data_IF_780010079725
#
_entry.id   IF_780010079725
#
_cell.length_a   1.000
_cell.length_b   1.000
_cell.length_c   1.000
_cell.angle_alpha   90.00
_cell.angle_beta   90.00
_cell.angle_gamma   90.00
#
_symmetry.space_group_name_H-M   'P 1'
#
loop_
_entity.id
_entity.type
_entity.pdbx_description
1 polymer ?
#
# COMPACT_ATOMS: atom_id res chain seq x y z
N UNK A 1 -4.33 -18.01 6.95
CA UNK A 1 -3.48 -17.46 6.96
C UNK A 1 -3.91 -16.72 8.79
N UNK A 2 -3.86 -17.26 9.74
CA UNK A 2 -3.53 -16.82 11.28
C UNK A 2 -2.30 -16.59 11.65
N UNK A 3 -2.04 -15.17 11.63
CA UNK A 3 -0.87 -14.53 12.27
C UNK A 3 -0.81 -14.96 13.70
N UNK A 4 -0.05 -15.48 14.19
CA UNK A 4 0.34 -15.49 15.43
C UNK A 4 -0.09 -14.35 16.33
N UNK A 5 -1.20 -14.24 17.15
CA UNK A 5 -1.43 -13.63 17.87
C UNK A 5 -0.69 -12.85 19.09
N UNK A 6 0.31 -13.50 19.32
CA UNK A 6 1.44 -13.11 20.47
C UNK A 6 2.11 -12.49 19.91
N UNK A 7 3.00 -12.90 18.80
CA UNK A 7 4.17 -12.14 17.88
C UNK A 7 3.33 -10.98 17.42
N UNK A 8 2.23 -11.02 17.25
CA UNK A 8 1.56 -9.88 16.04
C UNK A 8 0.64 -9.58 17.05
N UNK A 9 0.56 -9.29 18.43
CA UNK A 9 -0.09 -8.18 19.68
C UNK A 9 -0.23 -7.00 19.28
N UNK A 10 -1.58 -6.47 18.75
CA UNK A 10 -1.73 -4.80 18.64
C UNK A 10 -1.43 -4.23 19.15
N UNK A 11 -1.48 -4.24 20.84
CA UNK A 11 -0.27 -3.83 21.86
C UNK A 11 0.88 -3.96 22.26
N UNK A 12 1.10 -5.16 22.28
CA UNK A 12 2.41 -5.45 23.27
C UNK A 12 3.51 -6.44 21.78
N UNK A 13 3.44 -5.68 20.28
CA UNK A 13 4.19 -6.85 19.54
C UNK A 13 5.49 -7.59 20.15
N UNK A 14 5.88 -8.67 19.66
CA UNK A 14 6.98 -9.13 19.73
C UNK A 14 8.35 -8.20 19.74
N UNK A 15 9.14 -8.15 20.31
CA UNK A 15 10.53 -7.34 20.28
C UNK A 15 11.39 -8.02 19.81
N UNK A 16 11.57 -7.83 18.04
CA UNK A 16 12.48 -8.82 17.03
C UNK A 16 13.89 -8.02 16.83
N UNK A 17 15.02 -9.45 16.94
CA UNK A 17 15.90 -8.62 17.02
C UNK A 17 16.27 -8.66 15.17
N UNK A 18 16.81 -8.12 14.24
CA UNK A 18 16.97 -8.29 12.96
C UNK A 18 16.87 -9.92 12.61
N UNK A 19 17.95 -10.28 13.19
CA UNK A 19 18.17 -11.57 12.58
C UNK A 19 17.12 -12.64 13.22
N UNK A 20 16.24 -12.30 14.00
CA UNK A 20 14.79 -13.16 14.11
C UNK A 20 13.58 -12.57 13.62
N UNK A 21 13.72 -11.41 13.07
CA UNK A 21 12.75 -10.90 11.89
C UNK A 21 12.81 -11.05 10.76
N UNK A 22 14.17 -11.43 10.01
CA UNK A 22 14.46 -11.88 8.90
C UNK A 22 14.18 -13.24 8.76
N UNK A 23 14.55 -13.77 9.51
CA UNK A 23 14.18 -15.65 9.79
C UNK A 23 12.54 -15.93 9.60
N UNK A 24 11.84 -15.10 10.50
CA UNK A 24 10.46 -14.61 10.49
C UNK A 24 9.75 -14.81 9.46
N UNK A 25 9.93 -13.52 8.58
CA UNK A 25 9.74 -13.29 7.24
C UNK A 25 10.36 -14.52 6.03
N UNK A 26 11.14 -15.21 6.33
CA UNK A 26 12.27 -16.25 5.49
C UNK A 26 11.46 -17.63 5.87
N UNK A 27 10.64 -17.67 6.77
CA UNK A 27 9.67 -18.50 7.15
C UNK A 27 8.42 -18.59 6.94
N UNK A 28 7.84 -17.39 6.66
CA UNK A 28 6.51 -17.03 6.56
C UNK A 28 6.60 -17.38 5.02
N UNK A 29 6.99 -16.43 3.96
CA UNK A 29 6.91 -16.38 3.00
C UNK A 29 7.34 -17.77 2.30
N UNK A 30 8.51 -18.80 2.57
CA UNK A 30 8.69 -20.26 2.16
C UNK A 30 7.63 -21.10 2.84
N UNK A 31 6.56 -20.92 3.71
CA UNK A 31 5.21 -21.44 3.85
C UNK A 31 4.04 -21.14 3.12
N UNK A 32 3.96 -19.95 1.98
CA UNK A 32 3.06 -19.91 1.90
C UNK A 32 2.74 -21.06 0.74
N UNK A 33 1.79 -20.95 0.28
CA UNK A 33 0.97 -22.00 -0.45
C UNK A 33 0.40 -21.37 -1.87
N UNK A 34 1.81 -21.39 -2.82
CA UNK A 34 1.49 -20.66 -4.02
C UNK A 34 1.78 -21.50 -5.09
N UNK A 35 1.28 -20.90 -6.60
CA UNK A 35 1.65 -22.16 -7.78
C UNK A 35 3.45 -22.75 -8.01
N UNK A 36 3.97 -21.56 -7.63
CA UNK A 36 5.50 -21.57 -7.77
C UNK A 36 5.73 -21.18 -6.61
N UNK A 37 6.50 -22.00 -5.28
CA UNK A 37 7.06 -21.95 -4.09
C UNK A 37 8.27 -20.74 -4.15
N UNK A 38 8.05 -19.79 -3.37
CA UNK A 38 9.18 -18.35 -3.13
C UNK A 38 10.03 -18.94 -2.41
N UNK A 39 11.26 -18.31 -2.80
CA UNK A 39 12.18 -18.52 -2.19
C UNK A 39 12.58 -17.23 -0.97
N UNK A 40 12.18 -18.37 0.64
CA UNK A 40 12.09 -17.01 1.67
C UNK A 40 12.97 -16.06 2.07
N UNK A 41 14.41 -16.81 1.56
CA UNK A 41 15.71 -15.96 1.88
C UNK A 41 15.85 -14.73 0.92
N UNK A 42 15.44 -14.62 -0.54
CA UNK A 42 15.34 -13.72 -1.61
C UNK A 42 14.35 -13.34 -1.20
N UNK A 43 13.24 -13.13 -0.65
CA UNK A 43 12.00 -12.50 0.26
C UNK A 43 12.30 -11.60 1.01
N UNK A 44 13.27 -11.87 2.02
CA UNK A 44 13.58 -11.62 3.19
C UNK A 44 14.81 -10.62 2.83
N UNK A 45 15.86 -10.94 2.30
CA UNK A 45 16.74 -10.29 1.37
C UNK A 45 15.67 -8.61 0.91
N UNK A 46 15.06 -8.80 -0.14
CA UNK A 46 14.40 -7.92 -0.59
C UNK A 46 13.60 -6.73 0.51
N UNK A 47 13.31 -7.22 1.17
CA UNK A 47 12.31 -5.88 2.56
C UNK A 47 13.28 -5.90 3.48
N UNK A 48 14.50 -6.50 3.88
CA UNK A 48 15.11 -6.44 4.14
C UNK A 48 16.68 -5.51 4.18
N UNK A 49 16.70 -5.12 2.78
CA UNK A 49 17.42 -4.49 1.87
C UNK A 49 18.28 -2.85 2.45
N UNK A 50 19.07 -2.61 3.18
CA UNK A 50 19.52 -1.74 3.67
C UNK A 50 19.29 -1.37 5.20
N UNK A 51 18.33 -2.33 5.68
CA UNK A 51 18.36 -2.44 7.37
C UNK A 51 19.92 -3.19 7.88
N UNK A 52 19.67 -2.93 9.00
CA UNK A 52 20.56 -3.91 9.88
C UNK A 52 20.08 -4.57 11.41
N UNK A 53 21.34 -4.53 12.43
CA UNK A 53 21.04 -5.09 13.56
C UNK A 53 20.87 -3.77 14.45
N UNK A 54 20.98 -2.59 14.30
CA UNK A 54 20.66 -1.14 14.60
C UNK A 54 19.20 -0.68 14.49
N UNK A 55 18.52 -1.32 13.51
CA UNK A 55 17.50 -0.66 13.21
C UNK A 55 16.41 -0.58 13.99
N UNK A 56 15.25 0.11 13.70
CA UNK A 56 13.98 -0.02 15.05
C UNK A 56 13.34 -0.77 14.87
N UNK A 57 12.66 -1.80 16.18
CA UNK A 57 12.24 -2.88 16.36
C UNK A 57 10.94 -2.76 15.95
N UNK A 58 10.48 -1.53 15.64
CA UNK A 58 8.62 -0.98 15.15
C UNK A 58 8.80 -1.33 13.49
N UNK A 59 10.42 -0.47 12.62
CA UNK A 59 10.62 -1.24 11.25
C UNK A 59 10.67 -2.67 11.07
N UNK A 60 11.18 -3.13 11.48
CA UNK A 60 11.31 -4.70 11.52
C UNK A 60 9.96 -5.24 11.41
N UNK A 61 9.88 -5.25 12.22
CA UNK A 61 7.86 -6.06 11.93
C UNK A 61 6.82 -5.00 11.46
N UNK A 62 7.25 -3.67 10.81
CA UNK A 62 6.67 -2.96 9.82
C UNK A 62 6.74 -3.56 8.72
N UNK A 63 8.25 -3.67 8.16
CA UNK A 63 9.06 -4.64 7.27
C UNK A 63 7.90 -6.05 6.84
N UNK A 64 7.44 -6.89 8.09
CA UNK A 64 7.32 -8.47 7.59
C UNK A 64 5.46 -8.13 7.36
N UNK A 65 5.12 -6.84 7.63
CA UNK A 65 3.44 -6.65 7.63
C UNK A 65 3.32 -6.16 6.14
N UNK A 66 4.10 -5.61 5.89
CA UNK A 66 4.81 -4.81 4.22
C UNK A 66 4.29 -5.55 3.39
N UNK A 67 5.76 -6.57 3.40
CA UNK A 67 6.08 -7.77 2.51
C UNK A 67 4.24 -9.08 2.78
N UNK A 68 3.47 -8.72 3.64
CA UNK A 68 2.45 -9.91 4.03
C UNK A 68 1.65 -8.89 3.22
N UNK A 69 1.43 -7.73 3.38
CA UNK A 69 0.19 -6.33 2.69
C UNK A 69 0.64 -7.03 1.18
N UNK A 70 1.81 -6.79 0.77
CA UNK A 70 2.65 -6.85 -0.60
C UNK A 70 2.01 -8.12 -1.48
N UNK A 71 1.98 -9.49 -0.65
CA UNK A 71 1.43 -10.49 -1.46
C UNK A 71 0.29 -10.69 -1.24
N UNK A 72 -0.51 -10.45 -0.29
CA UNK A 72 -2.11 -10.65 0.04
C UNK A 72 -2.76 -9.22 -0.93
N UNK A 73 -2.43 -8.04 -1.02
CA UNK A 73 -3.48 -7.03 -1.59
C UNK A 73 -2.82 -6.15 -2.56
N UNK A 74 -1.51 -5.63 -2.26
CA UNK A 74 -0.75 -4.35 -3.39
C UNK A 74 -0.16 -5.33 -4.50
N UNK A 75 0.25 -6.27 -4.63
CA UNK A 75 0.37 -6.71 -6.29
C UNK A 75 -0.88 -7.50 -6.73
N UNK A 76 -1.54 -7.96 -6.37
CA UNK A 76 -2.59 -8.95 -6.94
C UNK A 76 -3.50 -7.31 -7.72
N UNK A 77 -3.70 -6.42 -6.84
CA UNK A 77 -4.57 -5.16 -7.17
C UNK A 77 -3.24 -4.48 -8.52
N UNK A 78 -2.46 -4.38 -8.35
CA UNK A 78 -0.73 -4.15 -9.27
C UNK A 78 -1.29 -4.63 -10.74
N UNK A 79 -1.57 -5.85 -10.30
CA UNK A 79 -1.60 -6.67 -11.47
C UNK A 79 -3.10 -6.93 -12.47
N UNK A 80 -4.13 -7.08 -11.56
CA UNK A 80 -5.37 -6.70 -11.90
C UNK A 80 -5.51 -4.99 -13.04
N UNK A 81 -4.69 -4.35 -12.40
CA UNK A 81 -4.86 -2.67 -12.39
C UNK A 81 -3.98 -2.91 -13.78
N UNK A 82 -3.22 -4.03 -14.31
CA UNK A 82 -1.97 -3.61 -15.83
C UNK A 82 -3.06 -4.47 -16.54
N UNK A 83 -3.70 -5.23 -15.85
CA UNK A 83 -4.79 -6.16 -16.69
C UNK A 83 -5.84 -6.00 -17.56
N UNK A 84 -6.51 -5.25 -16.37
CA UNK A 84 -7.64 -4.34 -17.11
C UNK A 84 -6.95 -3.21 -17.98
N UNK A 85 -6.29 -2.63 -17.80
CA UNK A 85 -5.95 -1.77 -18.64
C UNK A 85 -5.24 -2.31 -20.10
N UNK A 86 -4.67 -3.54 -20.15
CA UNK A 86 -3.88 -4.15 -21.41
C UNK A 86 -5.31 -5.10 -22.07
N UNK A 87 -5.97 -5.49 -21.85
CA UNK A 87 -6.94 -6.56 -22.25
C UNK A 87 -8.27 -5.60 -22.74
N UNK A 88 -8.31 -3.89 -22.60
CA UNK A 88 -9.61 -3.57 -23.18
C UNK A 88 -9.24 -3.26 -24.34
N UNK A 89 -9.79 -3.53 -25.58
CA UNK A 89 -9.49 -3.21 -26.98
C UNK A 89 -10.03 -1.95 -26.54
N UNK A 90 -11.20 -1.53 -25.85
CA UNK A 90 -12.29 -0.55 -25.69
C UNK A 90 -11.61 1.09 -25.21
N UNK A 91 -10.65 0.86 -24.52
CA UNK A 91 -9.85 2.10 -23.99
C UNK A 91 -10.37 2.37 -22.44
N UNK A 92 -10.09 1.38 -21.73
CA UNK A 92 -10.75 1.53 -20.17
C UNK A 92 -9.36 2.30 -19.60
N UNK A 93 -10.02 3.48 -19.12
CA UNK A 93 -8.87 4.22 -18.24
C UNK A 93 -9.15 3.95 -17.03
N UNK A 94 -7.58 3.54 -16.62
CA UNK A 94 -6.86 3.11 -15.34
C UNK A 94 -6.32 4.52 -14.27
N UNK A 95 -6.87 4.29 -13.30
CA UNK A 95 -6.49 5.46 -12.22
C UNK A 95 -6.09 4.66 -10.89
N UNK A 96 -4.54 4.98 -10.46
CA UNK A 96 -3.98 4.13 -9.34
C UNK A 96 -3.84 5.22 -8.06
N UNK A 97 -4.71 5.01 -6.53
CA UNK A 97 -3.53 6.13 -5.51
C UNK A 97 -2.73 4.95 -4.72
N UNK A 98 -1.98 5.36 -3.65
CA UNK A 98 -1.61 4.88 -2.63
C UNK A 98 -1.74 5.21 -1.32
N UNK A 99 -2.36 4.87 -0.29
CA UNK A 99 -3.21 5.15 0.61
C UNK A 99 -1.64 5.25 2.19
N UNK A 100 -1.22 6.41 2.54
CA UNK A 100 0.22 6.39 3.07
C UNK A 100 0.22 7.37 3.94
N UNK A 101 -1.51 7.35 4.88
CA UNK A 101 -1.65 8.47 5.73
C UNK A 101 -1.92 7.61 7.01
N UNK A 102 -1.04 7.80 8.06
CA UNK A 102 -1.30 7.83 9.36
C UNK A 102 -2.16 8.85 10.16
N UNK A 103 -3.29 8.14 10.52
CA UNK A 103 -4.46 8.19 11.47
C UNK A 103 -4.00 8.84 12.61
N UNK A 104 -3.99 10.01 13.44
CA UNK A 104 -3.65 10.49 14.41
C UNK A 104 -4.22 10.04 16.06
N UNK A 105 -5.18 9.46 15.35
CA UNK A 105 -6.32 8.84 16.28
C UNK A 105 -6.01 7.13 16.34
N UNK A 106 -6.30 6.41 17.41
CA UNK A 106 -6.28 5.18 17.30
C UNK A 106 -8.00 4.64 16.46
N UNK A 107 -7.27 3.91 15.66
CA UNK A 107 -9.27 3.68 14.53
C UNK A 107 -9.06 2.39 14.53
N UNK A 108 -10.40 1.50 14.23
CA UNK A 108 -10.26 0.48 14.20
C UNK A 108 -9.36 -0.93 14.15
N UNK A 109 -8.97 -1.52 14.67
CA UNK A 109 -7.57 -2.98 15.01
C UNK A 109 -6.49 -1.65 14.69
N UNK A 110 -6.11 -0.69 14.62
CA UNK A 110 -5.31 0.25 14.25
C UNK A 110 -4.41 0.71 15.59
N UNK A 111 -4.27 0.36 16.69
CA UNK A 111 -4.09 1.04 17.68
C UNK A 111 -2.77 1.09 18.41
N UNK A 112 -1.87 0.32 17.85
CA UNK A 112 0.06 -0.11 18.44
C UNK A 112 0.55 1.23 17.45
N UNK A 113 1.19 1.95 18.26
CA UNK A 113 2.13 3.40 17.92
C UNK A 113 3.08 2.50 16.79
N UNK A 114 3.54 1.44 16.71
CA UNK A 114 4.21 0.93 16.07
C UNK A 114 3.44 0.60 14.52
N UNK A 115 2.48 0.30 14.35
CA UNK A 115 1.87 0.27 13.35
C UNK A 115 1.95 1.65 12.39
N UNK A 116 2.18 0.95 10.70
CA UNK A 116 2.26 2.22 10.26
C UNK A 116 0.87 2.64 9.48
N UNK A 117 0.45 2.30 8.06
CA UNK A 117 -0.85 2.62 7.83
C UNK A 117 -1.70 1.25 7.46
N UNK A 118 -3.14 1.32 8.49
CA UNK A 118 -3.84 0.12 8.65
C UNK A 118 -4.57 0.17 7.34
N UNK A 119 -4.57 -2.11 6.95
CA UNK A 119 -5.96 -1.97 6.01
C UNK A 119 -7.18 -1.27 6.23
N UNK A 120 -7.59 -0.68 5.71
CA UNK A 120 -9.29 -0.14 5.60
C UNK A 120 -9.42 1.16 6.70
N UNK A 121 -7.85 1.88 6.65
CA UNK A 121 -7.95 3.29 7.02
C UNK A 121 -7.97 4.09 6.07
N UNK A 122 -8.31 4.02 4.73
CA UNK A 122 -8.40 4.88 3.50
C UNK A 122 -10.02 5.11 3.21
N UNK A 123 -10.59 3.92 3.99
CA UNK A 123 -11.98 3.75 4.22
C UNK A 123 -12.59 5.23 4.87
N UNK A 124 -12.30 5.54 5.90
CA UNK A 124 -12.08 6.58 6.82
C UNK A 124 -12.17 7.94 6.27
N UNK A 125 -11.29 8.28 5.09
CA UNK A 125 -11.12 9.60 4.65
C UNK A 125 -12.25 9.34 3.51
N UNK A 126 -12.44 7.95 2.63
CA UNK A 126 -13.08 8.13 1.51
C UNK A 126 -14.56 8.52 1.92
N UNK A 127 -14.96 8.02 2.59
CA UNK A 127 -16.56 7.83 3.52
C UNK A 127 -16.73 9.22 3.85
N UNK A 128 -15.56 10.43 4.29
CA UNK A 128 -16.08 11.61 5.05
C UNK A 128 -15.90 11.83 6.47
N UNK A 129 -15.86 10.70 7.22
CA UNK A 129 -16.02 10.41 8.50
C UNK A 129 -15.00 11.52 9.53
N UNK A 130 -13.70 12.18 9.07
CA UNK A 130 -13.65 13.64 9.40
C UNK A 130 -13.80 14.88 9.45
N UNK A 131 -15.00 15.08 8.52
CA UNK A 131 -16.49 16.11 8.53
C UNK A 131 -17.80 15.23 9.65
N UNK A 132 -17.60 13.99 9.41
CA UNK A 132 -18.83 13.49 10.14
C UNK A 132 -18.32 14.21 12.17
N UNK A 133 -17.42 13.53 12.34
CA UNK A 133 -16.53 13.78 13.49
C UNK A 133 -15.33 14.44 14.01
N UNK A 134 -15.59 15.98 13.40
CA UNK A 134 -14.39 17.13 13.44
C UNK A 134 -13.75 16.90 14.74
N UNK A 135 -13.72 16.74 15.65
CA UNK A 135 -13.26 16.73 17.13
C UNK A 135 -12.40 15.15 17.36
N UNK A 136 -12.49 14.66 16.27
CA UNK A 136 -11.96 13.53 16.09
C UNK A 136 -10.47 12.80 14.81
N UNK A 137 -10.71 14.43 14.36
CA UNK A 137 -9.49 14.09 13.39
C UNK A 137 -8.97 15.59 13.14
N UNK A 138 -8.15 15.44 12.75
CA UNK A 138 -6.66 16.43 12.39
C UNK A 138 -7.40 17.51 11.41
N UNK A 139 -6.24 18.14 11.08
CA UNK A 139 -7.05 19.33 9.64
C UNK A 139 -6.37 18.61 8.81
N UNK A 140 -5.42 18.30 8.51
CA UNK A 140 -4.82 17.39 7.67
C UNK A 140 -5.43 16.25 6.86
N UNK A 141 -6.51 15.22 8.09
CA UNK A 141 -6.88 14.29 7.81
C UNK A 141 -8.63 14.67 7.27
N UNK A 142 -9.02 15.78 7.72
CA UNK A 142 -9.86 16.16 6.57
C UNK A 142 -9.90 17.16 5.57
N UNK A 143 -8.52 17.77 5.17
CA UNK A 143 -7.99 18.00 3.72
C UNK A 143 -8.08 16.65 2.70
N UNK A 144 -7.35 15.38 3.81
CA UNK A 144 -6.81 14.57 2.95
C UNK A 144 -8.36 13.70 2.15
N UNK A 145 -9.57 13.76 3.42
CA UNK A 145 -10.40 13.26 3.09
C UNK A 145 -11.63 14.19 1.72
N UNK A 146 -10.98 15.57 1.50
CA UNK A 146 -11.65 16.60 1.35
C UNK A 146 -10.95 16.01 -0.25
N UNK A 147 -9.53 15.84 -0.17
CA UNK A 147 -9.34 15.58 -1.69
C UNK A 147 -9.64 13.95 -2.12
N UNK A 148 -10.09 12.51 -1.32
CA UNK A 148 -10.32 11.83 -1.88
C UNK A 148 -11.58 12.27 -2.23
N UNK A 149 -12.25 12.34 -1.97
CA UNK A 149 -13.71 12.42 -1.52
C UNK A 149 -14.59 12.95 -3.47
N UNK A 150 -13.46 14.18 -3.40
CA UNK A 150 -13.38 15.40 -4.73
C UNK A 150 -12.70 14.17 -5.70
N UNK A 151 -11.78 13.57 -5.78
CA UNK A 151 -11.30 12.62 -6.65
C UNK A 151 -11.97 11.40 -7.26
N UNK A 152 -12.85 10.67 -5.90
CA UNK A 152 -13.66 9.91 -6.32
C UNK A 152 -15.46 10.18 -6.73
N UNK A 153 -15.73 11.53 -6.52
CA UNK A 153 -16.58 12.30 -7.15
C UNK A 153 -16.26 12.84 -8.67
N UNK A 154 -14.96 13.79 -9.03
CA UNK A 154 -15.09 13.35 -10.35
C UNK A 154 -15.06 12.21 -10.99
N UNK A 155 -14.46 11.31 -10.66
CA UNK A 155 -14.29 9.93 -11.39
C UNK A 155 -15.75 9.58 -11.60
N UNK A 156 -16.30 9.29 -10.79
CA UNK A 156 -17.60 8.61 -10.84
C UNK A 156 -18.58 10.34 -11.98
N UNK A 157 -18.02 11.01 -12.10
CA UNK A 157 -18.77 11.89 -12.79
C UNK A 157 -17.88 12.37 -14.57
N UNK A 158 -16.98 12.45 -14.41
CA UNK A 158 -16.20 12.78 -15.89
C UNK A 158 -15.71 11.36 -16.10
N UNK A 159 -15.41 10.54 -15.91
CA UNK A 159 -14.31 9.39 -15.61
C UNK A 159 -13.05 9.51 -15.62
N UNK A 160 -12.88 10.67 -14.66
CA UNK A 160 -11.55 11.19 -14.24
C UNK A 160 -11.26 11.61 -12.99
N UNK A 161 -10.08 11.44 -12.43
CA UNK A 161 -9.97 11.72 -10.73
C UNK A 161 -9.93 13.30 -10.97
N UNK A 162 -10.03 14.07 -11.96
CA UNK A 162 -9.65 15.26 -11.74
C UNK A 162 -8.37 16.04 -11.62
N UNK A 163 -7.98 17.25 -11.08
CA UNK A 163 -6.78 17.98 -10.53
C UNK A 163 -6.71 18.12 -8.86
N UNK A 164 -5.37 17.42 -8.79
CA UNK A 164 -4.63 17.71 -7.29
C UNK A 164 -3.31 18.67 -7.92
N UNK A 165 -3.36 19.93 -7.05
CA UNK A 165 -2.23 20.56 -7.00
C UNK A 165 -1.84 21.59 -7.98
N UNK A 166 -2.90 21.56 -9.21
CA UNK A 166 -2.75 22.18 -10.28
C UNK A 166 -1.97 21.03 -11.59
N UNK A 167 -1.88 19.97 -11.01
CA UNK A 167 -1.83 18.57 -12.26
C UNK A 167 -3.13 17.58 -11.96
N UNK A 168 -2.87 17.14 -13.22
CA UNK A 168 -4.36 16.39 -13.90
C UNK A 168 -3.55 15.12 -13.12
N UNK A 169 -4.69 14.47 -12.70
CA UNK A 169 -4.11 13.28 -12.25
C UNK A 169 -3.87 12.06 -13.22
N UNK A 170 -2.88 11.70 -13.73
CA UNK A 170 -2.77 10.69 -14.98
C UNK A 170 -3.28 9.07 -15.03
N UNK A 171 -3.86 9.15 -16.16
CA UNK A 171 -4.19 7.33 -16.41
C UNK A 171 -2.94 6.61 -16.80
N UNK A 172 -3.63 5.09 -16.68
CA UNK A 172 -1.89 4.43 -17.01
C UNK A 172 -2.35 4.50 -18.37
N UNK A 173 -0.80 4.34 -19.37
CA UNK A 173 -0.33 4.26 -21.20
C UNK A 173 0.65 3.56 -21.21
N UNK A 174 0.89 3.44 -22.79
CA UNK A 174 1.57 2.32 -22.80
C UNK A 174 2.17 3.47 -23.65
N UNK A 175 3.91 2.84 -23.82
CA UNK A 175 4.91 3.26 -23.83
C UNK A 175 5.47 2.24 -24.73
N UNK A 176 5.13 2.30 -25.98
CA UNK A 176 5.73 1.12 -26.77
C UNK A 176 5.16 -0.50 -26.28
N UNK A 177 6.01 -1.19 -25.76
CA UNK A 177 5.50 -2.65 -25.08
C UNK A 177 5.52 -2.23 -23.80
N UNK A 178 5.83 -1.58 -23.22
CA UNK A 178 5.63 -1.10 -21.75
C UNK A 178 4.20 -0.55 -21.23
N UNK A 179 3.92 -0.84 -20.23
CA UNK A 179 2.95 -0.35 -19.46
C UNK A 179 3.32 0.60 -18.66
N UNK A 180 2.87 2.01 -18.42
CA UNK A 180 3.36 3.19 -17.63
C UNK A 180 2.35 3.30 -16.60
N UNK A 181 2.57 3.14 -15.75
CA UNK A 181 1.61 2.75 -14.23
C UNK A 181 1.77 4.24 -13.38
N UNK A 182 1.04 5.59 -13.84
CA UNK A 182 1.22 6.65 -12.71
C UNK A 182 0.27 6.01 -11.52
N UNK A 183 0.45 6.60 -10.07
CA UNK A 183 -0.55 6.83 -9.15
C UNK A 183 0.21 8.13 -8.01
N UNK A 184 -1.09 8.16 -7.78
CA UNK A 184 -1.16 9.45 -6.58
C UNK A 184 -0.75 9.15 -5.36
N UNK A 185 -0.39 9.60 -4.52
CA UNK A 185 0.01 8.96 -3.04
C UNK A 185 -0.45 9.97 -1.69
N UNK A 186 -1.58 9.59 -0.84
CA UNK A 186 -1.85 10.01 0.02
C UNK A 186 -1.18 9.97 1.56
N UNK A 187 -0.56 11.27 1.67
CA UNK A 187 0.61 11.14 2.68
C UNK A 187 -0.14 12.06 3.43
N UNK A 188 0.79 12.21 5.36
CA UNK A 188 0.34 13.08 6.19
C UNK A 188 1.06 14.48 5.66
N UNK A 189 1.95 14.74 4.43
CA UNK A 189 2.90 15.74 4.26
C UNK A 189 1.42 16.27 3.44
N UNK A 190 1.88 18.12 3.05
CA UNK A 190 0.70 18.39 2.26
C UNK A 190 0.50 18.36 0.58
N UNK A 191 -0.52 18.49 0.14
CA UNK A 191 -0.84 18.18 -1.06
C UNK A 191 0.44 18.44 -1.81
N UNK A 192 0.92 17.76 -2.87
CA UNK A 192 1.60 18.35 -3.85
C UNK A 192 1.90 17.77 -5.62
N UNK A 193 2.36 18.35 -6.45
CA UNK A 193 2.74 17.55 -7.58
C UNK A 193 3.62 16.50 -7.22
N UNK A 194 4.92 16.52 -6.48
CA UNK A 194 5.06 15.80 -6.21
C UNK A 194 4.85 14.01 -5.28
N UNK A 195 3.67 14.07 -4.60
CA UNK A 195 2.81 12.54 -4.68
C UNK A 195 2.67 11.92 -6.03
N UNK A 196 2.54 12.62 -7.16
CA UNK A 196 2.75 11.78 -7.99
C UNK A 196 3.72 11.13 -8.73
N UNK A 197 3.64 9.79 -8.73
CA UNK A 197 4.91 8.34 -8.44
C UNK A 197 4.16 7.67 -9.52
N UNK A 198 5.03 6.90 -10.15
CA UNK A 198 5.07 6.19 -11.47
C UNK A 198 5.39 4.48 -10.27
N UNK A 199 5.11 3.28 -10.78
CA UNK A 199 5.86 2.12 -10.73
C UNK A 199 5.86 1.71 -9.25
N UNK A 200 4.78 1.65 -8.42
CA UNK A 200 4.17 1.42 -7.25
C UNK A 200 4.88 0.09 -7.21
N UNK A 201 5.67 -0.37 -6.20
CA UNK A 201 6.01 -1.80 -6.23
C UNK A 201 6.29 -2.15 -6.71
N UNK A 202 6.79 -2.30 -8.17
CA UNK A 202 7.31 -2.88 -9.32
C UNK A 202 7.75 -4.03 -9.17
N UNK A 203 8.91 -3.87 -8.36
CA UNK A 203 9.97 -4.78 -8.13
C UNK A 203 9.72 -5.80 -7.31
N UNK A 204 9.23 -5.78 -5.93
CA UNK A 204 8.54 -6.63 -4.90
C UNK A 204 7.50 -6.78 -5.77
N UNK A 205 6.23 -6.72 -6.62
CA UNK A 205 5.39 -7.66 -7.10
C UNK A 205 5.48 -8.58 -8.40
N UNK A 206 6.97 -7.47 -9.21
CA UNK A 206 7.24 -8.94 -9.99
C UNK A 206 7.95 -9.84 -9.72
N UNK A 207 8.81 -9.75 -8.45
CA UNK A 207 8.95 -10.92 -7.85
C UNK A 207 7.71 -11.45 -6.96
N UNK A 208 7.49 -11.13 -6.41
CA UNK A 208 6.08 -12.15 -5.53
C UNK A 208 5.23 -12.60 -6.62
N UNK A 209 4.72 -11.74 -8.00
CA UNK A 209 3.67 -12.18 -8.65
C UNK A 209 3.91 -12.82 -9.92
N UNK A 210 5.16 -12.36 -10.93
CA UNK A 210 5.36 -12.72 -12.08
C UNK A 210 5.01 -14.37 -12.08
N UNK A 211 5.25 -14.86 -11.41
CA UNK A 211 5.60 -16.02 -11.15
C UNK A 211 3.76 -17.06 -11.44
N UNK A 212 2.53 -16.04 -11.28
CA UNK A 212 1.79 -17.00 -11.16
C UNK A 212 1.18 -16.28 -12.79
N UNK A 213 1.75 -15.78 -13.64
CA UNK A 213 1.15 -15.44 -15.00
C UNK A 213 1.73 -16.65 -15.74
N UNK A 214 0.52 -17.53 -15.91
CA UNK A 214 0.56 -18.48 -16.99
C UNK A 214 -0.85 -18.74 -17.21
#
# INVERSE_FOLDING_TARGET
MLVDPITYNITNPKNFTYNEAFDALKTLSSGLKVSKPLNGEDVSRMYFTGLSTHTDKNLLIQEIGIAFGDYAITCPTIQFAKKAFSSDKTGTKVYQYYFNTKLGKPKIYCVGKWMGVCHGSDIITAFGLPFFAPKDYLDREREISSQMMNSFHNLVKNGNPGVIDGAQWPQYYSMGANIIAPYYEYTNEPKSVTNFNIGLKIDECDYLWNQYNH
#
